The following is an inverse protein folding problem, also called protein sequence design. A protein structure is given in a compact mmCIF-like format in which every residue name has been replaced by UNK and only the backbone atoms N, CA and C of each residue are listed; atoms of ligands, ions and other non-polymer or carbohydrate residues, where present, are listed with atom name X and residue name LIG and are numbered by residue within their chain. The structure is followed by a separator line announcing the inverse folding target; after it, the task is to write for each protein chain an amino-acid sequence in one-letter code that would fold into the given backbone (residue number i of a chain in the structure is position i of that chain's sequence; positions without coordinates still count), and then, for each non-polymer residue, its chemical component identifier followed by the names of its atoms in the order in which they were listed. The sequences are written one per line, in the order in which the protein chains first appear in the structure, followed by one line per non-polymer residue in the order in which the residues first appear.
data_IF_549218225921
#
_entry.id   IF_549218225921
#
_cell.length_a   1.000
_cell.length_b   1.000
_cell.length_c   1.000
_cell.angle_alpha   90.00
_cell.angle_beta   90.00
_cell.angle_gamma   90.00
#
_symmetry.space_group_name_H-M   'P 1'
#
loop_
_entity.id
_entity.type
_entity.pdbx_description
1 polymer ?
#
# COMPACT_ATOMS: atom_id res chain seq x y z
N UNK A 1 70.35 -19.88 11.92
CA UNK A 1 69.00 -20.35 11.75
C UNK A 1 67.44 -19.33 12.11
N UNK A 2 67.23 -18.73 10.95
CA UNK A 2 66.21 -18.03 11.56
C UNK A 2 64.89 -18.37 11.48
N UNK A 3 64.02 -18.51 12.74
CA UNK A 3 62.78 -19.17 12.71
C UNK A 3 61.69 -18.15 12.14
N UNK A 4 61.17 -18.06 11.21
CA UNK A 4 59.62 -17.30 10.72
C UNK A 4 58.88 -18.30 10.95
N UNK A 5 58.41 -17.50 12.23
CA UNK A 5 56.63 -17.88 12.83
C UNK A 5 55.86 -16.77 12.12
N UNK A 6 54.93 -18.35 11.06
CA UNK A 6 54.04 -17.25 10.38
C UNK A 6 52.66 -17.26 11.76
N UNK A 7 52.42 -16.04 11.88
CA UNK A 7 51.21 -15.70 12.33
C UNK A 7 50.04 -15.94 11.15
N UNK A 8 49.18 -16.94 11.09
CA UNK A 8 48.24 -17.03 10.56
C UNK A 8 47.69 -16.92 11.54
N UNK A 9 46.90 -15.45 10.51
CA UNK A 9 45.45 -14.58 11.70
C UNK A 9 44.50 -15.08 11.28
N UNK A 10 43.94 -16.02 11.14
CA UNK A 10 42.79 -17.03 10.87
C UNK A 10 41.26 -15.37 11.59
N UNK A 11 41.09 -14.63 10.61
CA UNK A 11 39.96 -13.86 10.40
C UNK A 11 38.40 -14.91 10.48
N UNK A 12 38.19 -15.63 11.62
CA UNK A 12 36.93 -15.39 11.62
C UNK A 12 36.06 -14.57 12.01
N UNK A 13 35.82 -14.05 10.63
CA UNK A 13 34.42 -13.44 10.39
C UNK A 13 33.09 -14.27 10.95
N UNK A 14 32.56 -13.84 12.56
CA UNK A 14 31.44 -13.88 12.69
C UNK A 14 30.32 -13.75 11.75
N UNK A 15 29.99 -14.52 10.83
CA UNK A 15 28.83 -14.82 9.58
C UNK A 15 27.67 -14.94 10.78
N UNK A 16 27.29 -14.02 11.86
CA UNK A 16 25.94 -14.42 13.15
C UNK A 16 24.84 -14.95 11.62
N UNK A 17 24.97 -16.09 11.42
CA UNK A 17 23.83 -17.14 10.64
C UNK A 17 23.17 -16.94 12.31
N UNK A 18 22.31 -15.60 12.19
CA UNK A 18 20.89 -15.78 13.27
C UNK A 18 19.99 -17.04 12.38
N UNK A 19 20.06 -18.12 13.30
CA UNK A 19 19.31 -19.62 12.45
C UNK A 19 18.30 -18.95 12.46
N UNK A 20 17.97 -19.29 11.05
CA UNK A 20 16.66 -18.75 10.14
C UNK A 20 15.54 -19.93 11.06
N UNK A 21 14.75 -19.03 11.93
CA UNK A 21 13.65 -19.86 12.93
C UNK A 21 12.81 -20.67 11.67
N UNK A 22 12.73 -22.17 11.69
CA UNK A 22 12.12 -23.07 11.20
C UNK A 22 10.47 -22.81 11.24
N UNK A 23 9.66 -22.24 10.27
CA UNK A 23 8.61 -22.14 10.18
C UNK A 23 7.76 -23.28 10.07
N UNK A 24 6.87 -23.63 10.89
CA UNK A 24 5.80 -24.42 10.70
C UNK A 24 4.92 -24.25 9.47
N UNK A 25 4.23 -25.76 9.43
CA UNK A 25 2.92 -25.56 8.55
C UNK A 25 1.88 -24.50 9.09
N UNK A 26 1.39 -23.77 8.09
CA UNK A 26 0.34 -22.78 8.23
C UNK A 26 0.87 -21.59 9.51
N UNK A 27 2.20 -21.82 10.23
CA UNK A 27 2.58 -20.71 11.24
C UNK A 27 2.58 -19.21 10.18
N UNK A 28 2.61 -18.25 11.32
CA UNK A 28 3.05 -16.83 9.95
C UNK A 28 4.44 -16.53 9.33
N UNK A 29 4.17 -15.84 8.58
CA UNK A 29 5.63 -15.31 7.75
C UNK A 29 6.15 -13.85 8.69
N UNK A 30 7.40 -14.36 9.20
CA UNK A 30 8.07 -13.67 9.62
C UNK A 30 9.07 -13.30 9.48
N UNK A 31 10.27 -12.42 9.78
CA UNK A 31 11.70 -12.21 9.27
C UNK A 31 11.71 -12.05 7.39
N UNK A 32 12.95 -13.03 7.24
CA UNK A 32 13.08 -13.35 5.93
C UNK A 32 12.34 -13.80 4.96
N UNK A 33 11.24 -14.62 5.35
CA UNK A 33 10.23 -15.19 4.87
C UNK A 33 8.72 -14.36 4.58
N UNK A 34 9.42 -13.06 4.67
CA UNK A 34 8.14 -12.70 4.31
C UNK A 34 8.71 -11.50 2.76
N UNK A 35 9.84 -11.54 2.93
CA UNK A 35 10.27 -10.52 1.87
C UNK A 35 10.22 -10.86 0.82
N UNK A 36 9.32 -12.03 -0.25
CA UNK A 36 8.94 -12.20 -1.50
C UNK A 36 7.71 -12.88 -1.11
N UNK A 37 6.94 -12.44 -0.51
CA UNK A 37 5.57 -12.56 -0.60
C UNK A 37 4.92 -11.74 -1.54
N UNK A 38 3.95 -12.23 -2.60
CA UNK A 38 3.18 -11.76 -3.37
C UNK A 38 1.64 -12.44 -3.38
N UNK A 39 1.01 -11.94 -2.35
CA UNK A 39 -0.60 -12.76 -2.57
C UNK A 39 -1.37 -11.97 -3.31
N UNK A 40 -2.09 -12.52 -4.37
CA UNK A 40 -2.84 -11.77 -5.40
C UNK A 40 -4.36 -11.48 -4.57
N UNK A 41 -4.83 -10.65 -4.69
CA UNK A 41 -5.81 -9.46 -4.39
C UNK A 41 -6.54 -8.81 -5.83
N UNK A 42 -8.12 -9.57 -6.19
CA UNK A 42 -8.63 -9.39 -7.06
C UNK A 42 -9.72 -10.38 -7.50
N UNK A 43 -10.69 -10.08 -8.26
CA UNK A 43 -11.66 -11.48 -9.08
C UNK A 43 -11.22 -11.51 -9.79
N UNK A 44 -11.93 -12.93 -10.34
CA UNK A 44 -11.45 -14.19 -11.11
C UNK A 44 -11.43 -13.60 -12.51
N UNK A 45 -10.37 -13.20 -13.16
CA UNK A 45 -10.07 -13.18 -15.03
C UNK A 45 -9.86 -11.68 -14.79
N UNK A 46 -10.62 -10.78 -13.80
CA UNK A 46 -10.45 -9.14 -13.86
C UNK A 46 -9.40 -8.56 -13.70
N UNK A 47 -8.36 -8.88 -13.44
CA UNK A 47 -7.42 -8.28 -13.42
C UNK A 47 -6.77 -8.34 -11.80
N UNK A 48 -5.48 -8.36 -11.25
CA UNK A 48 -5.02 -8.39 -9.84
C UNK A 48 -4.21 -7.03 -9.33
N UNK A 49 -4.05 -7.31 -8.23
CA UNK A 49 -2.88 -6.35 -7.89
C UNK A 49 -2.24 -7.60 -6.74
N UNK A 50 -1.29 -7.27 -5.82
CA UNK A 50 -0.40 -8.18 -4.83
C UNK A 50 -0.62 -7.25 -3.40
N UNK A 51 -0.71 -7.71 -2.37
CA UNK A 51 -0.37 -7.45 -1.41
C UNK A 51 1.08 -8.25 -0.66
N UNK A 52 1.70 -7.72 -0.15
CA UNK A 52 2.94 -7.95 -0.07
C UNK A 52 3.42 -8.52 1.69
N UNK A 53 4.12 -9.53 1.88
CA UNK A 53 4.57 -9.91 3.15
C UNK A 53 4.74 -8.92 3.96
N UNK A 54 5.17 -7.51 3.74
CA UNK A 54 5.62 -6.65 4.76
C UNK A 54 3.59 -5.54 4.62
N UNK A 55 2.56 -5.84 3.49
CA UNK A 55 1.51 -5.13 3.65
C UNK A 55 1.38 -4.18 2.57
N UNK A 56 2.43 -3.77 1.73
CA UNK A 56 2.70 -2.97 0.31
C UNK A 56 1.52 -3.70 -0.69
N UNK A 57 2.07 -2.87 -1.34
CA UNK A 57 1.01 -3.30 -2.99
C UNK A 57 1.91 -3.81 -3.78
N UNK A 58 1.84 -4.31 -4.78
CA UNK A 58 2.86 -4.58 -5.80
C UNK A 58 2.05 -4.94 -7.01
N UNK A 59 2.77 -5.51 -8.27
CA UNK A 59 2.31 -5.48 -9.02
C UNK A 59 0.58 -6.11 -9.93
N UNK A 60 0.68 -4.19 -9.84
CA UNK A 60 -0.88 -3.88 -10.26
C UNK A 60 -0.99 -3.98 -12.07
N UNK A 61 -1.94 -4.82 -12.20
CA UNK A 61 -2.14 -5.59 -13.22
C UNK A 61 -3.53 -5.77 -13.40
N UNK A 62 -4.53 -4.57 -13.83
CA UNK A 62 -5.59 -4.18 -14.25
C UNK A 62 -6.22 -3.68 -15.66
N UNK A 63 -5.32 -3.55 -16.25
CA UNK A 63 -5.70 -3.42 -17.58
C UNK A 63 -5.12 -4.47 -18.73
N UNK A 64 -6.15 -5.64 -18.24
CA UNK A 64 -6.00 -7.29 -19.58
C UNK A 64 -4.69 -7.88 -19.64
N UNK A 65 -3.70 -6.92 -18.61
CA UNK A 65 -1.78 -7.95 -19.08
C UNK A 65 -1.59 -8.18 -17.53
N UNK A 66 -0.82 -8.75 -17.13
CA UNK A 66 0.58 -9.77 -16.34
C UNK A 66 1.13 -7.42 -16.62
N UNK A 67 1.45 -7.00 -15.07
CA UNK A 67 2.55 -5.60 -15.19
C UNK A 67 3.25 -6.10 -13.85
N UNK A 68 3.83 -7.15 -13.81
CA UNK A 68 4.69 -7.36 -13.15
C UNK A 68 5.67 -6.41 -12.95
N UNK A 69 6.58 -5.71 -11.30
CA UNK A 69 7.20 -4.95 -10.84
C UNK A 69 6.09 -3.92 -10.78
N UNK A 70 4.86 -3.50 -11.48
CA UNK A 70 4.32 -2.45 -11.63
C UNK A 70 4.09 -1.87 -9.81
N UNK A 71 4.42 -0.83 -9.73
CA UNK A 71 3.85 -0.50 -7.95
C UNK A 71 4.11 0.99 -8.05
N UNK A 72 2.90 1.35 -8.39
CA UNK A 72 2.00 2.63 -8.56
C UNK A 72 2.46 3.33 -6.81
N UNK A 73 2.43 4.64 -6.34
CA UNK A 73 2.77 5.14 -5.37
C UNK A 73 1.50 5.36 -4.78
N UNK A 74 1.27 4.37 -3.56
CA UNK A 74 -0.15 4.20 -3.34
C UNK A 74 0.41 3.56 -1.81
N UNK A 75 -1.01 3.91 -0.86
CA UNK A 75 -0.55 3.60 0.46
C UNK A 75 -1.82 3.87 1.67
N UNK A 76 -1.63 3.20 2.49
CA UNK A 76 -1.97 3.87 3.99
C UNK A 76 -1.47 4.15 5.11
N UNK A 77 -1.95 4.98 5.56
CA UNK A 77 -0.99 6.26 6.93
C UNK A 77 -1.72 5.95 8.16
N UNK A 78 -1.20 6.02 9.25
CA UNK A 78 -1.94 6.91 10.41
C UNK A 78 -0.86 7.77 11.07
N UNK A 79 -1.85 8.91 11.37
CA UNK A 79 -0.99 9.87 12.26
C UNK A 79 -1.62 9.65 13.52
N UNK A 80 -1.01 9.75 14.40
CA UNK A 80 -1.22 9.73 16.19
C UNK A 80 -1.25 10.65 16.98
N UNK A 81 -2.00 11.52 17.10
CA UNK A 81 -1.74 13.05 17.74
C UNK A 81 -1.53 12.97 19.29
N UNK A 82 -0.10 13.67 19.24
CA UNK A 82 0.80 14.17 20.22
C UNK A 82 1.76 13.43 20.60
N UNK A 83 1.98 12.76 19.57
CA UNK A 83 3.40 11.61 19.40
C UNK A 83 4.28 12.31 18.04
N UNK A 84 5.58 12.44 19.11
CA UNK A 84 6.22 13.05 17.78
C UNK A 84 7.05 12.16 16.81
N UNK A 85 7.03 10.76 16.69
CA UNK A 85 6.72 9.78 15.68
C UNK A 85 5.59 9.22 15.47
N UNK A 86 4.74 9.37 15.85
CA UNK A 86 2.99 9.04 15.63
C UNK A 86 2.84 8.54 14.14
N UNK A 87 3.12 9.49 13.33
CA UNK A 87 2.72 8.71 11.62
C UNK A 87 3.98 7.95 11.10
N UNK A 88 3.12 6.85 10.31
CA UNK A 88 3.91 5.79 9.99
C UNK A 88 2.87 5.29 8.28
N UNK A 89 3.52 5.40 7.80
CA UNK A 89 2.73 4.26 6.62
C UNK A 89 1.92 2.72 7.16
N UNK A 90 0.91 2.46 6.84
CA UNK A 90 0.62 1.17 7.58
C UNK A 90 1.13 0.08 6.72
N UNK A 91 2.95 -0.12 6.77
CA UNK A 91 3.30 -1.51 6.05
C UNK A 91 4.58 -1.52 7.31
N UNK A 92 5.54 -2.74 6.84
CA UNK A 92 6.50 -2.89 7.70
C UNK A 92 7.98 -2.99 6.79
N UNK A 93 8.76 -2.77 7.05
CA UNK A 93 10.29 -1.73 6.16
C UNK A 93 10.21 -2.65 4.92
N UNK A 94 10.45 -1.67 4.01
CA UNK A 94 11.21 -2.16 2.35
C UNK A 94 12.05 -3.13 2.28
N UNK A 95 11.40 -3.90 1.50
CA UNK A 95 13.24 -5.12 1.82
C UNK A 95 13.94 -4.76 0.85
N UNK A 96 14.78 -5.01 1.43
CA UNK A 96 16.43 -4.52 0.65
C UNK A 96 16.45 -4.62 -0.59
N UNK A 97 15.88 -6.11 -1.27
CA UNK A 97 16.04 -6.59 -2.20
C UNK A 97 15.45 -5.71 -3.47
N UNK A 98 14.34 -4.57 -3.09
CA UNK A 98 13.58 -3.58 -3.55
C UNK A 98 14.65 -2.11 -3.89
N UNK A 99 15.38 -2.35 -2.88
CA UNK A 99 16.17 -0.76 -2.39
C UNK A 99 17.47 -1.47 -3.58
N UNK A 100 17.99 -2.42 -3.53
CA UNK A 100 19.25 -2.52 -4.16
C UNK A 100 19.10 -3.94 -5.57
N UNK A 101 19.46 -3.98 -6.60
CA UNK A 101 19.81 -4.61 -7.29
C UNK A 101 18.03 -5.07 -7.96
N UNK A 102 17.05 -4.75 -7.57
CA UNK A 102 15.71 -5.05 -8.29
C UNK A 102 15.69 -4.45 -9.48
N UNK A 103 15.06 -4.64 -10.86
CA UNK A 103 14.51 -3.86 -11.56
C UNK A 103 13.88 -2.81 -11.22
N UNK A 104 14.19 -1.03 -11.85
CA UNK A 104 14.04 0.38 -11.44
C UNK A 104 14.22 0.60 -10.09
N UNK A 105 15.03 -0.57 -8.73
CA UNK A 105 15.54 0.03 -7.82
C UNK A 105 16.79 1.13 -7.67
N UNK A 106 16.78 1.48 -8.67
CA UNK A 106 17.42 2.78 -8.32
C UNK A 106 17.13 3.79 -9.03
N UNK A 107 15.88 4.19 -9.49
CA UNK A 107 14.63 5.02 -9.84
C UNK A 107 14.02 6.22 -9.15
N UNK A 108 15.03 6.88 -8.89
CA UNK A 108 14.64 8.30 -7.94
C UNK A 108 12.85 9.03 -8.41
N UNK A 109 11.86 7.89 -8.55
CA UNK A 109 10.99 8.22 -9.20
C UNK A 109 9.66 8.89 -7.90
N UNK A 110 10.39 9.04 -6.43
CA UNK A 110 9.59 9.80 -5.72
C UNK A 110 8.68 8.44 -4.94
N UNK A 111 9.19 7.24 -4.99
CA UNK A 111 8.15 6.59 -4.50
C UNK A 111 8.36 6.59 -2.84
N UNK A 112 6.93 6.16 -1.73
CA UNK A 112 6.74 6.18 -0.75
C UNK A 112 8.17 5.43 0.15
N UNK A 113 8.97 5.04 -0.48
CA UNK A 113 10.21 4.48 0.57
C UNK A 113 10.88 4.83 1.53
N UNK A 114 11.31 6.25 1.26
CA UNK A 114 11.64 6.95 2.47
C UNK A 114 11.20 7.33 3.92
N UNK A 115 9.70 7.09 3.78
CA UNK A 115 8.78 7.65 5.18
C UNK A 115 8.69 6.24 5.91
N UNK A 116 8.31 6.83 7.14
CA UNK A 116 8.78 5.81 8.62
C UNK A 116 7.17 4.81 8.34
N UNK A 117 7.58 3.87 8.47
CA UNK A 117 6.84 2.33 8.79
C UNK A 117 7.05 1.74 10.30
N UNK A 118 5.83 1.07 10.29
CA UNK A 118 6.35 -0.19 11.48
C UNK A 118 7.40 -0.94 11.38
N UNK A 119 8.51 -1.22 12.42
CA UNK A 119 9.31 -2.01 12.52
C UNK A 119 8.96 -3.38 12.55
N UNK A 120 8.05 -3.98 13.84
CA UNK A 120 7.93 -5.33 13.11
C UNK A 120 6.33 -5.58 12.77
N UNK A 121 6.40 -6.67 11.72
CA UNK A 121 5.61 -7.14 11.08
C UNK A 121 5.54 -8.17 11.25
N UNK A 122 4.52 -9.30 10.71
CA UNK A 122 3.83 -10.65 9.83
C UNK A 122 3.07 -10.51 9.35
N UNK A 123 3.29 -11.44 8.21
CA UNK A 123 1.96 -11.90 7.24
C UNK A 123 1.53 -13.31 7.49
N UNK A 124 0.05 -13.53 7.33
CA UNK A 124 -0.52 -15.40 7.23
C UNK A 124 -1.35 -14.92 5.79
N UNK A 125 -1.38 -15.88 5.31
CA UNK A 125 -2.49 -15.93 4.21
C UNK A 125 -3.20 -17.46 4.36
N UNK A 126 -4.46 -17.24 4.25
CA UNK A 126 -5.42 -18.08 4.21
C UNK A 126 -6.30 -18.11 2.93
N UNK A 127 -6.19 -17.97 1.70
CA UNK A 127 -7.08 -17.62 1.10
C UNK A 127 -8.34 -18.17 1.14
N UNK A 128 -9.28 -17.45 0.62
CA UNK A 128 -8.92 -15.73 0.36
C UNK A 128 -8.71 -14.40 1.16
N UNK A 129 -8.33 -14.83 1.63
CA UNK A 129 -7.78 -13.96 3.16
C UNK A 129 -5.82 -13.98 3.47
N UNK A 130 -5.46 -12.79 3.27
CA UNK A 130 -4.08 -11.50 3.57
C UNK A 130 -4.33 -11.58 5.05
N UNK A 131 -3.38 -11.68 5.93
CA UNK A 131 -3.51 -11.13 7.17
C UNK A 131 -2.25 -10.11 7.74
N UNK A 132 -1.83 -8.91 7.82
CA UNK A 132 -0.40 -8.22 8.08
C UNK A 132 -0.63 -7.59 9.20
N UNK A 133 0.22 -7.79 10.39
CA UNK A 133 0.28 -7.78 11.85
C UNK A 133 1.15 -6.38 11.94
N UNK A 134 1.17 -5.59 12.29
CA UNK A 134 1.86 -4.00 12.47
C UNK A 134 2.17 -4.17 13.89
N UNK A 135 3.54 -3.66 14.65
CA UNK A 135 3.52 -2.87 15.81
C UNK A 135 4.71 -2.48 15.49
N UNK A 136 4.47 -1.17 16.45
CA UNK A 136 5.84 -0.23 16.93
C UNK A 136 5.60 0.00 18.17
N UNK A 137 7.10 -0.18 18.59
CA UNK A 137 7.08 0.37 20.52
C UNK A 137 6.73 2.17 20.28
N UNK A 138 7.09 2.62 19.46
CA UNK A 138 7.21 4.11 19.37
C UNK A 138 5.63 4.59 19.33
N UNK A 139 5.03 3.47 18.58
CA UNK A 139 3.63 4.42 18.17
C UNK A 139 2.44 3.16 18.89
N UNK A 140 1.15 3.85 20.11
CA UNK A 140 0.86 3.22 20.63
C UNK A 140 -0.65 2.32 20.64
N UNK A 141 0.01 1.87 19.00
CA UNK A 141 -1.91 1.39 18.58
C UNK A 141 -0.79 0.32 17.19
N UNK A 142 -1.16 -0.85 17.91
CA UNK A 142 -1.36 -2.05 17.07
C UNK A 142 -2.13 -2.14 15.92
N UNK A 143 -1.79 -2.38 14.69
CA UNK A 143 -2.81 -2.40 13.44
C UNK A 143 -2.84 -4.18 13.01
N UNK A 144 -3.97 -4.79 12.95
CA UNK A 144 -4.10 -5.65 11.98
C UNK A 144 -4.36 -5.05 10.56
N UNK A 145 -4.24 -5.21 10.00
CA UNK A 145 -4.71 -6.02 8.30
C UNK A 145 -5.19 -6.92 7.62
N UNK A 146 -6.11 -7.26 6.96
CA UNK A 146 -6.95 -7.99 6.67
C UNK A 146 -7.39 -7.56 5.19
N UNK A 147 -6.92 -8.07 4.00
CA UNK A 147 -6.91 -7.94 2.63
C UNK A 147 -7.68 -8.94 1.79
N UNK A 148 -8.86 -8.94 1.22
CA UNK A 148 -9.69 -10.26 1.02
C UNK A 148 -10.07 -9.98 -0.62
N UNK A 149 -9.98 -11.48 -1.57
CA UNK A 149 -10.72 -11.84 -2.49
C UNK A 149 -12.40 -11.68 -2.56
N UNK A 150 -12.71 -11.22 -3.54
CA UNK A 150 -14.06 -11.37 -3.49
C UNK A 150 -14.36 -13.26 -4.41
N UNK A 151 -14.02 -14.21 -3.41
CA UNK A 151 -14.22 -15.50 -3.82
C UNK A 151 -15.34 -16.32 -3.14
N UNK A 152 -16.14 -16.42 -3.86
CA UNK A 152 -17.31 -17.48 -3.38
C UNK A 152 -17.47 -18.82 -3.95
N UNK A 153 -17.67 -20.08 -3.54
CA UNK A 153 -17.20 -21.14 -3.94
C UNK A 153 -18.30 -21.32 -4.44
N UNK A 154 -18.20 -21.56 -6.04
CA UNK A 154 -19.55 -22.18 -6.87
C UNK A 154 -20.31 -20.87 -7.16
N UNK A 155 -19.89 -19.83 -7.11
CA UNK A 155 -19.89 -18.33 -7.98
C UNK A 155 -19.47 -17.79 -8.09
N UNK A 156 -19.07 -17.78 -9.86
CA UNK A 156 -18.17 -17.22 -10.37
C UNK A 156 -18.82 -15.91 -11.24
N UNK A 157 -19.62 -15.71 -11.04
CA UNK A 157 -20.09 -14.32 -11.15
C UNK A 157 -19.56 -13.14 -10.20
N UNK A 158 -19.89 -13.27 -8.80
CA UNK A 158 -19.39 -12.57 -7.80
C UNK A 158 -17.87 -12.54 -7.16
N UNK A 159 -17.13 -13.59 -8.18
CA UNK A 159 -15.92 -14.10 -7.54
C UNK A 159 -14.74 -13.49 -8.70
N UNK A 160 -16.08 -13.27 -9.62
CA UNK A 160 -14.97 -12.38 -10.56
C UNK A 160 -15.57 -11.09 -10.79
N UNK A 161 -16.30 -10.53 -9.54
CA UNK A 161 -16.20 -8.80 -9.47
C UNK A 161 -14.54 -8.22 -9.57
N UNK A 162 -14.32 -7.31 -10.18
CA UNK A 162 -12.81 -6.27 -10.28
C UNK A 162 -12.81 -5.68 -8.84
N UNK A 163 -12.32 -6.05 -7.71
CA UNK A 163 -12.87 -5.55 -6.70
C UNK A 163 -11.32 -6.09 -5.65
N UNK A 164 -11.39 -5.22 -4.97
CA UNK A 164 -10.46 -5.87 -3.37
C UNK A 164 -11.25 -5.00 -2.61
N UNK A 165 -10.90 -5.86 -1.04
CA UNK A 165 -11.60 -5.60 0.35
C UNK A 165 -10.21 -5.51 1.46
N UNK A 166 -10.31 -4.16 2.39
CA UNK A 166 -9.00 -4.32 2.74
C UNK A 166 -10.16 -3.75 4.38
N UNK A 167 -9.68 -4.24 5.42
CA UNK A 167 -10.17 -4.44 6.80
C UNK A 167 -8.95 -3.91 8.00
N UNK A 168 -8.40 -2.68 8.04
CA UNK A 168 -7.60 -2.01 8.96
C UNK A 168 -8.30 -1.71 10.54
N UNK A 169 -7.99 -3.13 11.13
CA UNK A 169 -7.82 -3.12 12.87
C UNK A 169 -7.06 -2.18 13.21
N UNK A 170 -7.33 -1.29 14.40
CA UNK A 170 -6.27 -0.62 15.20
C UNK A 170 -6.97 -0.71 16.29
N UNK A 171 -6.16 -1.37 17.22
CA UNK A 171 -6.01 -1.25 18.79
C UNK A 171 -4.92 -0.60 19.65
N UNK A 172 -5.51 0.10 20.69
CA UNK A 172 -4.82 0.99 21.42
C UNK A 172 -4.65 -0.02 22.25
N UNK A 173 -3.16 0.18 22.18
CA UNK A 173 -2.11 -0.89 23.26
C UNK A 173 -1.62 0.01 24.86
N UNK A 174 -1.80 1.17 24.95
CA UNK A 174 -1.50 2.08 26.42
C UNK A 174 -2.17 2.32 26.79
N UNK A 175 -2.48 3.18 28.28
CA UNK A 175 -3.75 3.04 28.99
C UNK A 175 -4.10 4.36 28.85
N UNK A 176 -3.69 5.27 28.00
CA UNK A 176 -4.71 6.72 27.81
C UNK A 176 -5.31 6.70 27.09
N UNK A 177 -6.35 7.74 26.10
CA UNK A 177 -7.08 8.11 25.45
C UNK A 177 -6.12 8.40 24.22
N UNK A 178 -6.48 7.82 22.85
CA UNK A 178 -5.67 8.04 21.26
C UNK A 178 -6.72 8.44 20.65
N UNK A 179 -6.01 10.04 19.63
CA UNK A 179 -6.58 10.42 18.80
C UNK A 179 -6.20 10.05 17.92
N UNK A 180 -6.71 9.49 16.89
CA UNK A 180 -5.76 9.33 15.22
C UNK A 180 -6.58 9.57 14.41
N UNK A 181 -5.92 9.92 12.74
CA UNK A 181 -6.48 9.76 11.59
C UNK A 181 -5.90 8.65 10.79
N UNK A 182 -6.77 7.73 10.29
CA UNK A 182 -6.41 7.10 9.15
C UNK A 182 -6.26 7.80 7.88
N UNK A 183 -5.47 7.32 6.94
CA UNK A 183 -5.92 7.72 5.31
C UNK A 183 -5.05 7.05 3.92
N UNK A 184 -5.66 7.20 3.31
CA UNK A 184 -5.33 6.35 2.14
C UNK A 184 -4.70 7.34 0.83
N UNK A 185 -4.06 7.44 0.36
CA UNK A 185 -3.21 7.74 -0.22
C UNK A 185 -2.83 7.81 -1.47
N UNK A 186 -3.01 7.86 -2.91
CA UNK A 186 -2.46 7.51 -4.34
C UNK A 186 -2.26 8.55 -5.19
N UNK A 187 -1.09 8.03 -5.43
CA UNK A 187 -0.74 9.18 -7.03
C UNK A 187 -1.61 8.59 -8.14
N UNK A 188 -2.34 9.09 -9.03
CA UNK A 188 -3.13 8.94 -10.35
C UNK A 188 -2.09 8.24 -11.32
N UNK A 189 -2.18 6.87 -10.87
CA UNK A 189 -1.21 6.08 -11.42
C UNK A 189 -1.95 5.64 -12.77
N UNK A 190 -3.95 5.86 -12.59
CA UNK A 190 -4.40 5.69 -14.35
C UNK A 190 -4.23 6.33 -15.40
N UNK A 191 -3.47 7.21 -15.06
CA UNK A 191 -2.50 8.05 -16.07
C UNK A 191 -1.69 7.92 -16.99
N UNK A 192 -2.02 8.00 -18.00
CA UNK A 192 -1.63 7.60 -19.25
C UNK A 192 -0.59 8.48 -19.74
N UNK A 193 0.82 9.24 -19.91
CA UNK A 193 0.84 10.39 -20.41
C UNK A 193 0.98 10.53 -21.78
N UNK A 194 0.93 11.95 -22.24
CA UNK A 194 0.60 11.49 -23.66
C UNK A 194 -0.96 11.34 -24.09
N UNK A 195 -1.24 10.75 -23.40
CA UNK A 195 -3.01 9.59 -24.16
C UNK A 195 -3.80 9.88 -23.55
N UNK A 196 -4.98 10.45 -23.74
CA UNK A 196 -6.29 11.35 -23.07
C UNK A 196 -6.17 12.39 -22.36
N UNK A 197 -7.28 12.48 -21.09
CA UNK A 197 -7.25 13.10 -20.28
C UNK A 197 -6.77 12.38 -18.73
N UNK A 198 -6.65 12.89 -18.10
CA UNK A 198 -6.87 12.22 -16.66
C UNK A 198 -7.50 13.10 -15.65
N UNK A 199 -8.16 12.51 -14.57
CA UNK A 199 -8.57 13.21 -13.68
C UNK A 199 -8.87 12.35 -12.24
N UNK A 200 -9.62 13.07 -10.95
CA UNK A 200 -9.79 12.79 -10.02
C UNK A 200 -10.93 13.38 -9.73
N UNK A 201 -11.91 12.21 -9.96
CA UNK A 201 -13.48 12.59 -9.34
C UNK A 201 -13.63 11.96 -8.34
N UNK A 202 -14.68 12.84 -7.73
CA UNK A 202 -15.94 12.05 -6.24
C UNK A 202 -16.40 10.60 -6.23
N UNK A 203 -16.02 10.39 -5.41
CA UNK A 203 -17.09 9.05 -4.89
C UNK A 203 -17.75 9.34 -3.66
N UNK A 204 -18.43 8.71 -3.50
CA UNK A 204 -19.10 8.87 -2.15
C UNK A 204 -17.81 7.68 -1.13
N UNK A 205 -17.73 9.24 0.00
CA UNK A 205 -16.46 8.75 0.70
C UNK A 205 -15.53 8.09 0.30
N UNK A 206 -15.09 8.47 -0.46
CA UNK A 206 -13.64 8.51 -1.39
C UNK A 206 -13.71 9.12 -2.61
N UNK A 207 -12.45 8.75 -4.15
CA UNK A 207 -12.05 8.98 -5.07
C UNK A 207 -11.96 7.92 -6.32
N UNK A 208 -12.30 8.67 -7.28
CA UNK A 208 -12.16 8.08 -8.43
C UNK A 208 -10.76 8.36 -9.34
N UNK A 209 -9.75 7.26 -9.46
CA UNK A 209 -8.59 8.05 -10.56
C UNK A 209 -9.03 7.68 -12.04
N UNK A 210 -9.35 8.14 -12.79
CA UNK A 210 -9.94 7.87 -14.16
C UNK A 210 -8.74 8.44 -15.23
N UNK A 211 -8.68 7.89 -16.64
CA UNK A 211 -8.35 8.07 -17.62
C UNK A 211 -9.09 8.01 -18.86
N UNK A 212 -9.12 8.66 -19.19
CA UNK A 212 -10.06 8.43 -20.39
C UNK A 212 -9.69 8.37 -21.42
N UNK A 213 -10.41 6.95 -22.77
CA UNK A 213 -9.87 6.92 -23.69
C UNK A 213 -9.71 7.91 -25.02
N UNK A 214 -9.31 7.78 -26.20
CA UNK A 214 -9.22 8.46 -27.16
C UNK A 214 -9.70 7.91 -28.46
N UNK A 215 -10.06 7.76 -29.69
CA UNK A 215 -10.76 7.58 -30.78
C UNK A 215 -9.68 6.37 -31.19
N UNK A 216 -8.47 7.35 -31.58
CA UNK A 216 -7.54 5.85 -31.70
C UNK A 216 -7.10 5.04 -30.47
N UNK A 217 -7.01 5.59 -29.48
CA UNK A 217 -6.60 4.65 -28.25
C UNK A 217 -7.38 4.60 -27.14
N UNK A 218 -8.74 3.34 -27.25
CA UNK A 218 -9.84 3.30 -26.17
C UNK A 218 -9.94 2.76 -25.18
N UNK A 219 -8.35 1.70 -25.35
CA UNK A 219 -7.87 0.55 -24.53
C UNK A 219 -7.28 1.73 -23.10
N UNK A 220 -6.96 2.88 -23.96
CA UNK A 220 -6.39 3.63 -22.45
C UNK A 220 -7.53 4.01 -21.34
N UNK A 221 -8.21 3.88 -21.54
CA UNK A 221 -9.47 4.22 -20.77
C UNK A 221 -9.81 3.69 -20.26
N UNK A 222 -9.79 3.72 -18.47
CA UNK A 222 -10.28 3.27 -17.46
C UNK A 222 -10.20 4.09 -15.97
N UNK A 223 -10.88 3.28 -14.99
CA UNK A 223 -11.11 3.98 -13.47
C UNK A 223 -10.82 3.13 -12.61
N UNK A 224 -10.14 3.81 -11.71
CA UNK A 224 -9.66 2.71 -10.17
C UNK A 224 -10.49 3.68 -9.28
N UNK A 225 -11.11 3.15 -8.08
CA UNK A 225 -12.12 3.56 -7.49
C UNK A 225 -11.57 3.30 -6.29
N UNK A 226 -11.50 4.33 -4.80
CA UNK A 226 -10.93 3.87 -3.60
C UNK A 226 -11.52 4.53 -2.94
N UNK A 227 -12.81 3.88 -1.78
CA UNK A 227 -13.67 4.33 -0.58
C UNK A 227 -13.35 3.72 0.48
N UNK A 228 -13.94 4.28 1.78
CA UNK A 228 -14.44 3.68 2.84
C UNK A 228 -15.99 3.60 2.98
N UNK A 229 -16.16 3.04 3.80
CA UNK A 229 -17.87 2.60 4.17
C UNK A 229 -17.85 3.73 5.89
N UNK A 230 -17.09 4.59 6.01
CA UNK A 230 -16.86 5.37 7.25
C UNK A 230 -17.85 6.84 6.53
N UNK A 231 -18.68 7.12 7.29
CA UNK A 231 -19.55 8.19 6.82
C UNK A 231 -18.72 9.68 7.20
N UNK A 232 -18.13 9.94 8.19
CA UNK A 232 -16.72 10.59 8.46
C UNK A 232 -15.95 10.92 7.84
N UNK A 233 -15.48 10.09 6.51
CA UNK A 233 -14.40 10.48 5.90
C UNK A 233 -14.58 11.84 4.90
N UNK A 234 -13.46 12.46 4.92
CA UNK A 234 -12.86 14.04 4.29
C UNK A 234 -12.26 12.86 2.93
N UNK A 235 -12.13 13.90 1.69
CA UNK A 235 -11.93 13.60 0.37
C UNK A 235 -10.51 14.93 -0.06
N UNK A 236 -9.46 14.89 0.11
CA UNK A 236 -8.52 15.52 -1.00
C UNK A 236 -8.28 14.95 -2.02
N UNK A 237 -9.27 15.36 -3.57
CA UNK A 237 -9.20 14.83 -4.63
C UNK A 237 -8.13 15.62 -5.45
N UNK A 238 -7.30 16.29 -4.93
CA UNK A 238 -6.41 16.92 -5.48
C UNK A 238 -5.22 17.59 -4.56
N UNK A 239 -4.24 16.63 -4.83
CA UNK A 239 -2.94 17.11 -3.97
C UNK A 239 -2.33 18.42 -4.42
N UNK A 240 -1.43 19.14 -3.67
CA UNK A 240 -0.76 20.23 -4.85
C UNK A 240 0.20 19.77 -5.65
N UNK A 241 0.06 21.02 -6.47
CA UNK A 241 0.59 20.87 -8.14
C UNK A 241 1.03 22.23 -7.97
N UNK A 242 2.60 22.29 -7.76
CA UNK A 242 3.65 23.06 -8.04
C UNK A 242 4.78 22.60 -8.67
N UNK A 243 5.78 23.71 -9.29
CA UNK A 243 6.54 23.55 -10.31
C UNK A 243 8.19 23.15 -9.55
N UNK A 244 8.47 23.43 -8.10
CA UNK A 244 9.59 23.48 -7.08
C UNK A 244 9.15 22.61 -6.16
N UNK A 245 7.92 21.89 -5.96
CA UNK A 245 8.07 20.97 -4.84
C UNK A 245 6.95 20.00 -5.08
N UNK A 246 7.76 18.32 -4.79
CA UNK A 246 7.06 17.05 -4.76
C UNK A 246 5.57 17.18 -4.01
N UNK A 247 4.39 16.91 -4.64
CA UNK A 247 3.06 16.25 -4.22
C UNK A 247 3.21 15.59 -3.10
N UNK A 248 3.97 14.41 -3.88
CA UNK A 248 3.99 13.62 -2.59
C UNK A 248 4.61 13.84 -1.05
N UNK A 249 6.12 14.63 -1.23
CA UNK A 249 6.23 15.02 0.40
C UNK A 249 5.18 15.91 1.01
N UNK A 250 4.39 17.04 0.30
CA UNK A 250 3.65 18.24 0.92
C UNK A 250 2.63 17.08 1.13
N UNK A 251 2.06 16.32 0.44
CA UNK A 251 0.79 15.24 0.81
C UNK A 251 1.63 14.29 2.51
N UNK A 252 2.43 14.16 2.25
CA UNK A 252 3.54 13.51 3.67
C UNK A 252 3.40 14.59 4.84
N UNK A 253 3.83 15.88 4.46
CA UNK A 253 4.22 17.18 5.57
C UNK A 253 2.40 17.36 6.41
N UNK A 254 1.40 17.07 5.42
CA UNK A 254 0.11 17.30 5.43
C UNK A 254 -0.28 16.08 6.98
N UNK A 255 -0.12 15.15 6.67
CA UNK A 255 -0.14 13.72 7.20
C UNK A 255 0.94 13.95 8.74
N UNK A 256 1.65 13.88 8.65
CA UNK A 256 2.71 14.35 9.99
C UNK A 256 2.29 15.78 10.92
N UNK A 257 1.83 16.63 10.11
CA UNK A 257 0.84 17.39 11.10
C UNK A 257 -0.65 17.15 11.24
N UNK A 258 -1.37 16.15 11.17
CA UNK A 258 -2.71 15.26 11.02
C UNK A 258 -3.63 16.11 10.45
N UNK A 259 -3.24 17.20 9.39
CA UNK A 259 -4.21 17.90 8.87
C UNK A 259 -5.04 16.93 7.82
N UNK A 260 -6.08 17.48 7.59
CA UNK A 260 -7.28 16.52 6.72
C UNK A 260 -7.56 17.84 5.52
N UNK A 261 -6.37 17.52 4.47
CA UNK A 261 -7.37 18.79 3.70
C UNK A 261 -8.35 18.42 2.26
N UNK A 262 -9.29 19.03 2.29
CA UNK A 262 -10.19 19.37 1.12
C UNK A 262 -10.00 19.59 -0.26
N UNK A 263 -9.75 19.27 -1.08
CA UNK A 263 -9.74 19.58 -2.49
C UNK A 263 -10.93 19.34 -3.09
N UNK A 264 -11.41 20.28 -4.45
CA UNK A 264 -12.72 19.79 -4.98
C UNK A 264 -11.99 18.46 -6.10
N UNK A 265 -13.25 18.10 -6.11
CA UNK A 265 -13.07 16.94 -7.99
C UNK A 265 -13.09 17.58 -9.36
N UNK A 266 -12.91 16.70 -10.07
CA UNK A 266 -13.02 16.99 -11.39
C UNK A 266 -11.46 17.91 -12.08
N UNK A 267 -10.42 17.94 -11.67
CA UNK A 267 -9.56 18.70 -11.92
C UNK A 267 -8.50 18.05 -12.96
N UNK A 268 -8.43 18.18 -14.38
CA UNK A 268 -7.72 17.92 -15.33
C UNK A 268 -6.11 17.85 -15.08
N UNK A 269 -5.80 16.38 -15.00
CA UNK A 269 -4.40 16.57 -14.87
C UNK A 269 -3.89 16.48 -13.60
N UNK A 270 -4.81 16.01 -12.34
CA UNK A 270 -4.57 16.15 -11.14
C UNK A 270 -3.79 14.97 -10.92
N UNK A 271 -2.83 15.17 -9.94
CA UNK A 271 -1.52 13.80 -9.63
C UNK A 271 -2.31 12.86 -8.56
N UNK A 272 -2.85 13.06 -7.62
CA UNK A 272 -3.16 12.39 -6.24
C UNK A 272 -3.95 12.69 -5.58
N UNK A 273 -4.35 11.75 -4.96
CA UNK A 273 -5.74 11.94 -3.65
C UNK A 273 -5.48 11.80 -2.77
N UNK A 274 -6.45 11.89 -1.69
CA UNK A 274 -5.88 11.43 -0.57
C UNK A 274 -7.35 11.27 0.69
N UNK A 275 -8.18 10.34 0.95
CA UNK A 275 -9.00 10.22 1.97
C UNK A 275 -8.50 10.15 3.72
N UNK A 276 -9.23 10.09 4.59
CA UNK A 276 -8.64 10.73 5.61
C UNK A 276 -10.23 10.01 6.66
N UNK A 277 -10.14 9.28 7.60
CA UNK A 277 -11.07 8.96 8.70
C UNK A 277 -10.39 9.54 9.97
N UNK A 278 -10.80 10.85 10.91
CA UNK A 278 -10.72 10.49 12.12
C UNK A 278 -11.08 9.68 12.86
N UNK A 279 -10.59 9.24 14.32
CA UNK A 279 -11.11 8.11 14.84
C UNK A 279 -10.22 9.03 16.44
N UNK A 280 -11.17 8.03 17.53
CA UNK A 280 -10.39 8.46 18.93
C UNK A 280 -10.69 6.69 19.81
N UNK A 281 -9.84 6.26 20.25
CA UNK A 281 -9.34 4.76 20.86
C UNK A 281 -9.60 4.94 22.67
N UNK A 282 -10.26 4.66 23.02
CA UNK A 282 -9.88 4.47 24.59
C UNK A 282 -8.90 3.13 25.07
N UNK A 283 -7.93 3.45 26.08
CA UNK A 283 -7.41 2.44 26.24
C UNK A 283 -7.68 0.83 26.18
N UNK A 284 -7.48 0.32 25.60
CA UNK A 284 -7.61 -1.30 25.16
C UNK A 284 -8.59 -1.73 24.09
N UNK A 285 -9.31 -0.55 23.49
CA UNK A 285 -10.27 -0.05 22.57
C UNK A 285 -9.53 -0.56 21.07
N UNK A 286 -10.36 -1.62 20.33
CA UNK A 286 -10.47 -1.51 19.15
C UNK A 286 -11.39 -1.14 17.93
N UNK A 287 -10.87 -0.37 16.99
CA UNK A 287 -11.63 0.21 15.74
C UNK A 287 -11.20 -0.47 14.05
N UNK A 288 -12.40 -0.95 13.53
CA UNK A 288 -12.36 -1.30 12.31
C UNK A 288 -12.51 0.15 11.48
N UNK A 289 -11.51 0.37 10.42
CA UNK A 289 -12.03 0.74 9.11
C UNK A 289 -11.64 -0.21 7.94
N UNK A 290 -13.38 0.09 7.01
CA UNK A 290 -12.91 -0.45 5.80
C UNK A 290 -12.78 0.36 4.85
N UNK A 291 -11.87 -0.47 3.74
CA UNK A 291 -11.58 0.29 2.76
C UNK A 291 -12.17 -0.77 1.39
N UNK A 292 -11.98 0.06 0.79
CA UNK A 292 -12.81 -0.84 -0.98
C UNK A 292 -11.98 -0.21 -1.83
N UNK A 293 -11.62 -1.28 -3.00
CA UNK A 293 -11.15 -0.64 -4.01
C UNK A 293 -11.75 -1.33 -5.39
N UNK A 294 -12.43 -0.77 -6.58
CA UNK A 294 -12.92 -1.23 -7.29
C UNK A 294 -12.26 -0.66 -9.00
N UNK A 295 -12.16 -1.70 -10.06
CA UNK A 295 -11.70 -0.96 -11.12
C UNK A 295 -12.41 -1.23 -12.28
N UNK A 296 -12.10 -0.20 -13.60
CA UNK A 296 -13.19 -0.50 -14.72
C UNK A 296 -12.31 -0.22 -15.30
N UNK A 297 -12.03 -1.06 -16.63
CA UNK A 297 -10.89 -0.90 -17.97
C UNK A 297 -11.63 -1.60 -18.91
N UNK A 298 -12.86 -0.86 -20.06
CA UNK A 298 -13.50 -1.52 -20.57
C UNK A 298 -12.91 -2.05 -21.91
N UNK A 299 -11.54 -1.57 -22.36
CA UNK A 299 -11.13 -1.97 -23.60
C UNK A 299 -9.62 -2.78 -23.19
N UNK A 300 -9.88 -3.46 -24.15
CA UNK A 300 -8.35 -4.16 -24.27
C UNK A 300 -7.85 -4.27 -25.58
N UNK A 301 -6.00 -3.73 -25.95
CA UNK A 301 -5.20 -4.22 -27.22
C UNK A 301 -5.33 -5.59 -27.60
N UNK A 302 -5.61 -6.48 -25.94
CA UNK A 302 -5.28 -8.11 -26.87
C UNK A 302 -6.23 -8.63 -27.83
N UNK A 303 -5.29 -9.22 -28.86
CA UNK A 303 -6.21 -10.20 -29.90
C UNK A 303 -5.82 -11.34 -29.88
N UNK A 304 -6.51 -11.78 -29.96
CA UNK A 304 -7.29 -13.40 -30.00
C UNK A 304 -7.00 -13.71 -31.27
N UNK A 305 -5.48 -14.62 -31.38
CA UNK A 305 -4.21 -14.56 -32.16
C UNK A 305 -4.67 -15.98 -33.30
#
# INVERSE_FOLDING_TARGET
LICLVVCALIFQGCWHHESAVERGYNEKYIGEYTRKIAFPIGGIGTGMFCIEGTGALSNMSIRHRPNVFNEPTMFAAIHVKGYEYGTRILEGPVPEWKKFGAPNSSRGDGGSWGMPRFKEYSFQSRFPFAEVELADQNVPIDVKLVAWNPFIPTDEDNSSLPVAGFEYEFHNTSNEEVQAVFSYNSMNFMQTPGRGKAYIDAAKNGFILRQTGTENEPFCQGDFMIYTDNPQTVVNHNWFRGGWFDPLSICWDNLEEGRMEENPAGLEGAVGASLYVPFTLAPGETRNIRLYMAWHVPYSQERIG
#
